data_IF_791886264661
#
_entry.id   IF_791886264661
#
_cell.length_a   1.000
_cell.length_b   1.000
_cell.length_c   1.000
_cell.angle_alpha   90.00
_cell.angle_beta   90.00
_cell.angle_gamma   90.00
#
_symmetry.space_group_name_H-M   'P 1'
#
loop_
_entity.id
_entity.type
_entity.pdbx_description
1 polymer ?
#
# COMPACT_ATOMS: atom_id res chain seq x y z
N UNK A 1 6.16 16.98 -11.22
CA UNK A 1 4.93 16.28 -9.97
C UNK A 1 4.23 17.32 -10.09
N UNK A 2 2.68 17.48 -9.48
CA UNK A 2 1.97 18.39 -9.30
C UNK A 2 2.13 18.83 -7.43
N UNK A 3 2.35 19.78 -7.29
CA UNK A 3 2.24 20.33 -6.02
C UNK A 3 1.18 19.97 -4.71
N UNK A 4 0.16 19.66 -6.03
CA UNK A 4 -1.16 19.05 -5.10
C UNK A 4 -0.44 18.12 -4.46
N UNK A 5 -0.24 17.27 -4.98
CA UNK A 5 -0.40 15.93 -5.05
C UNK A 5 1.16 15.39 -3.93
N UNK A 6 2.03 16.35 -4.14
CA UNK A 6 3.11 16.56 -2.78
C UNK A 6 2.43 16.60 -1.45
N UNK A 7 1.60 17.83 -1.31
CA UNK A 7 0.97 18.41 -0.51
C UNK A 7 -0.08 17.18 0.67
N UNK A 8 -0.80 16.80 -0.45
CA UNK A 8 -1.92 15.70 0.06
C UNK A 8 -0.81 14.13 0.14
N UNK A 9 0.62 14.21 -0.13
CA UNK A 9 1.13 13.25 0.30
C UNK A 9 1.51 12.95 1.75
N UNK A 10 2.04 14.90 2.18
CA UNK A 10 2.19 14.91 3.31
C UNK A 10 1.21 14.79 4.55
N UNK A 11 0.02 15.66 3.95
CA UNK A 11 -1.15 15.53 4.71
C UNK A 11 -1.81 13.86 5.51
N UNK A 12 -2.34 13.88 3.89
CA UNK A 12 -2.63 12.13 3.92
C UNK A 12 -2.50 11.33 4.90
N UNK A 13 -3.45 10.44 5.72
CA UNK A 13 -3.24 9.32 7.15
C UNK A 13 -3.48 8.16 6.05
N UNK A 14 -3.13 7.00 7.40
CA UNK A 14 -4.18 5.88 8.11
C UNK A 14 -5.60 5.93 7.38
N UNK A 15 -6.07 7.05 8.28
CA UNK A 15 -7.20 7.06 8.24
C UNK A 15 -7.97 7.72 6.83
N UNK A 16 -7.09 7.82 5.84
CA UNK A 16 -7.77 8.36 4.75
C UNK A 16 -7.31 7.58 3.81
N UNK A 17 -7.59 6.33 4.12
CA UNK A 17 -7.19 4.93 2.96
C UNK A 17 -8.17 4.85 2.11
N UNK A 18 -8.38 5.01 0.65
CA UNK A 18 -9.62 4.48 0.12
C UNK A 18 -9.80 2.92 0.02
N UNK A 19 -8.19 2.41 0.51
CA UNK A 19 -8.30 0.64 0.03
C UNK A 19 -7.90 -0.03 1.41
N UNK A 20 -7.95 -0.95 1.57
CA UNK A 20 -7.10 -1.88 2.47
C UNK A 20 -6.84 -3.25 1.81
N UNK A 21 -5.70 -3.33 1.82
CA UNK A 21 -4.75 -4.55 2.16
C UNK A 21 -3.86 -5.17 3.69
N UNK A 22 -4.98 -6.36 3.64
CA UNK A 22 -4.83 -7.16 4.65
C UNK A 22 -3.66 -8.39 4.34
N UNK A 23 -2.59 -8.44 5.06
CA UNK A 23 -1.21 -9.64 4.95
C UNK A 23 -1.39 -10.23 5.96
N UNK A 24 -2.51 -9.76 6.95
CA UNK A 24 -2.31 -10.70 8.87
C UNK A 24 -2.25 -12.37 8.48
N UNK A 25 -1.47 -12.91 8.98
CA UNK A 25 -1.40 -14.26 8.91
C UNK A 25 -0.70 -15.00 7.45
N UNK A 26 -0.88 -14.38 6.56
CA UNK A 26 0.50 -14.91 5.51
C UNK A 26 1.51 -15.12 6.00
N UNK A 27 2.45 -16.18 4.98
CA UNK A 27 3.88 -16.10 5.20
C UNK A 27 4.13 -14.91 3.72
N UNK A 28 5.58 -14.65 3.94
CA UNK A 28 6.40 -14.01 3.47
C UNK A 28 6.41 -14.23 1.69
N UNK A 29 6.14 -15.68 1.28
CA UNK A 29 5.89 -15.71 0.30
C UNK A 29 4.39 -15.32 -0.48
N UNK A 30 3.67 -15.43 0.42
CA UNK A 30 2.25 -15.06 -0.13
C UNK A 30 1.99 -13.62 0.12
N UNK A 31 2.45 -12.53 0.96
CA UNK A 31 2.42 -11.64 1.30
C UNK A 31 2.93 -10.68 0.43
N UNK A 32 4.16 -10.98 -0.11
CA UNK A 32 5.03 -10.41 -1.51
C UNK A 32 4.21 -10.42 -2.24
N UNK A 33 4.01 -12.00 -2.52
CA UNK A 33 2.43 -11.69 -4.15
C UNK A 33 1.63 -11.74 -4.74
N UNK A 34 0.71 -10.72 -3.06
CA UNK A 34 -0.11 -10.31 -2.56
C UNK A 34 0.09 -8.66 -3.05
N UNK A 35 1.06 -8.12 -2.77
CA UNK A 35 1.49 -6.92 -3.11
C UNK A 35 1.61 -6.80 -4.18
N UNK A 36 2.45 -7.58 -4.75
CA UNK A 36 2.80 -7.68 -6.00
C UNK A 36 1.69 -7.24 -7.33
N UNK A 37 0.48 -7.92 -7.01
CA UNK A 37 -0.43 -8.02 -8.17
C UNK A 37 -1.38 -6.63 -7.62
N UNK A 38 -1.66 -6.60 -6.33
CA UNK A 38 -1.97 -4.83 -6.09
C UNK A 38 -1.51 -4.03 -6.69
N UNK A 39 -0.25 -4.20 -6.84
CA UNK A 39 1.18 -2.70 -7.63
C UNK A 39 0.43 -3.02 -8.84
N UNK A 40 0.24 -4.07 -9.63
CA UNK A 40 0.53 -4.29 -10.84
C UNK A 40 -1.25 -4.27 -11.29
N UNK A 41 -1.83 -4.02 -10.49
CA UNK A 41 -3.25 -4.15 -10.79
C UNK A 41 -3.45 -2.42 -11.07
N UNK A 42 -3.29 -1.73 -10.30
CA UNK A 42 -2.78 -0.23 -8.88
C UNK A 42 -2.00 0.37 -10.68
N UNK A 43 -1.13 -0.13 -11.63
CA UNK A 43 -0.88 0.78 -12.68
C UNK A 43 -1.81 1.38 -13.53
N UNK A 44 -2.71 0.70 -13.68
CA UNK A 44 -3.42 0.90 -14.56
C UNK A 44 -5.39 1.50 -14.20
N UNK A 45 -5.28 1.85 -12.89
CA UNK A 45 -6.29 2.29 -12.49
C UNK A 45 -5.92 3.63 -12.08
N UNK A 46 -6.76 4.58 -11.63
CA UNK A 46 -6.91 6.00 -11.23
C UNK A 46 -6.09 5.60 -9.87
N UNK A 47 -5.19 7.07 -9.44
CA UNK A 47 -4.82 7.37 -8.28
C UNK A 47 -5.24 7.02 -6.92
N UNK A 48 -4.99 6.34 -6.06
CA UNK A 48 -5.89 5.76 -5.08
C UNK A 48 -4.27 5.78 -3.65
N UNK A 49 -5.38 5.78 -2.45
CA UNK A 49 -4.65 5.06 -1.13
C UNK A 49 -4.93 4.17 -0.62
N UNK A 50 -3.71 3.12 -0.22
CA UNK A 50 -4.17 1.75 0.25
C UNK A 50 -3.58 2.14 1.90
N UNK A 51 -3.88 1.63 2.09
CA UNK A 51 -3.68 0.65 3.71
C UNK A 51 -2.98 -0.65 3.50
N UNK A 52 -2.03 -1.44 4.03
CA UNK A 52 -1.20 -2.13 3.86
C UNK A 52 -1.19 -2.69 5.35
N UNK A 53 -1.76 -3.35 6.20
CA UNK A 53 -1.79 -4.02 7.46
C UNK A 53 -1.13 -5.82 7.25
N UNK A 54 0.23 -5.89 8.28
CA UNK A 54 0.64 -6.76 8.30
C UNK A 54 0.07 -7.87 9.59
N UNK A 55 -0.88 -7.59 9.99
CA UNK A 55 -1.16 -8.13 10.98
C UNK A 55 -0.16 -7.83 12.53
N UNK A 56 -0.95 -8.10 13.69
CA UNK A 56 0.28 -8.81 14.54
C UNK A 56 0.73 -9.65 14.58
N UNK A 57 2.16 -8.91 14.98
CA UNK A 57 3.81 -9.95 15.24
C UNK A 57 2.69 -11.86 16.23
N UNK A 58 2.53 -12.35 15.11
CA UNK A 58 2.22 -13.69 16.33
C UNK A 58 2.81 -14.47 17.32
N UNK A 59 2.68 -14.73 18.49
CA UNK A 59 3.53 -15.43 19.69
C UNK A 59 4.31 -16.30 19.39
N UNK A 60 5.72 -15.92 19.39
CA UNK A 60 6.13 -17.36 19.35
C UNK A 60 7.45 -17.36 17.47
N UNK A 61 6.93 -16.31 17.24
CA UNK A 61 7.62 -16.04 14.96
C UNK A 61 9.29 -16.04 15.30
N UNK A 62 9.49 -16.09 13.83
CA UNK A 62 10.34 -15.07 13.29
C UNK A 62 9.81 -14.63 11.60
N UNK A 63 8.60 -14.34 11.21
CA UNK A 63 8.34 -14.29 10.02
C UNK A 63 7.89 -12.54 10.48
N UNK A 64 8.79 -11.84 9.96
CA UNK A 64 8.63 -9.84 10.41
C UNK A 64 8.16 -9.84 8.62
N UNK A 65 7.24 -9.58 8.58
CA UNK A 65 6.10 -9.24 7.09
C UNK A 65 7.03 -7.69 6.72
N UNK A 66 7.31 -6.87 7.62
CA UNK A 66 7.60 -5.40 7.82
C UNK A 66 9.34 -5.05 6.59
N UNK A 67 10.00 -5.89 6.68
CA UNK A 67 11.18 -5.56 6.08
C UNK A 67 11.03 -5.99 4.80
N UNK A 68 9.91 -7.70 4.53
CA UNK A 68 10.01 -7.68 3.05
C UNK A 68 9.08 -6.44 2.52
N UNK A 69 7.63 -6.28 2.78
CA UNK A 69 7.19 -5.83 2.16
C UNK A 69 7.12 -4.16 2.38
N UNK A 70 8.56 -3.51 3.15
CA UNK A 70 9.03 -2.19 2.96
C UNK A 70 10.06 -2.59 2.26
N UNK A 71 11.03 -3.21 2.06
CA UNK A 71 11.32 -3.37 0.54
C UNK A 71 11.09 -3.07 -0.48
N UNK A 72 9.73 -3.81 -0.73
CA UNK A 72 9.26 -4.11 -1.95
C UNK A 72 8.26 -2.70 -2.40
N UNK A 73 7.52 -2.76 -1.18
CA UNK A 73 6.87 -0.80 -1.63
C UNK A 73 7.80 0.32 -1.71
N UNK A 74 9.35 0.12 -1.30
CA UNK A 74 10.02 1.23 -1.51
C UNK A 74 10.61 0.85 -3.32
N UNK A 75 11.00 -0.37 -3.36
CA UNK A 75 11.36 -0.62 -5.01
C UNK A 75 10.02 0.17 -5.95
N UNK A 76 8.99 -0.02 -5.30
CA UNK A 76 8.11 0.12 -6.54
C UNK A 76 7.96 1.98 -6.71
N UNK A 77 8.22 2.51 -5.01
CA UNK A 77 8.37 3.81 -5.49
C UNK A 77 9.40 4.22 -6.41
N UNK A 78 10.91 3.56 -6.14
CA UNK A 78 11.80 3.93 -6.86
C UNK A 78 11.33 4.11 -8.36
N UNK A 79 10.25 2.63 -8.57
CA UNK A 79 10.28 2.81 -10.25
C UNK A 79 9.04 3.26 -10.73
N UNK A 80 8.44 4.38 -9.77
CA UNK A 80 7.66 5.49 -9.96
C UNK A 80 5.50 4.73 -10.16
N UNK A 81 5.52 3.68 -9.41
CA UNK A 81 4.23 3.16 -9.00
C UNK A 81 3.89 3.38 -8.33
N UNK A 82 4.25 3.48 -7.16
CA UNK A 82 3.84 4.88 -5.46
C UNK A 82 4.51 5.70 -6.06
N UNK A 83 3.76 7.10 -5.45
CA UNK A 83 4.80 8.22 -5.41
C UNK A 83 4.73 8.61 -3.96
N UNK A 84 3.96 8.29 -2.77
CA UNK A 84 4.12 8.27 -1.38
C UNK A 84 3.77 6.83 -0.91
N UNK A 85 4.89 6.67 0.32
CA UNK A 85 4.87 5.98 1.32
C UNK A 85 5.16 6.23 2.53
N UNK A 86 4.35 5.69 3.80
CA UNK A 86 4.80 6.09 4.85
C UNK A 86 4.39 4.66 5.77
N UNK A 87 5.69 4.34 6.81
CA UNK A 87 5.29 3.11 7.89
C UNK A 87 4.40 3.58 8.96
N UNK A 88 3.51 3.24 9.49
CA UNK A 88 2.40 3.45 10.33
C UNK A 88 2.07 2.27 11.28
N UNK A 89 1.05 2.52 12.55
CA UNK A 89 0.89 1.67 13.10
C UNK A 89 -0.76 1.65 13.47
N UNK A 90 -1.30 0.77 13.59
CA UNK A 90 -2.71 0.99 13.26
C UNK A 90 -3.20 0.22 14.53
N UNK A 91 -4.70 0.02 14.90
CA UNK A 91 -4.95 -0.96 15.77
C UNK A 91 -5.00 -2.37 15.73
N UNK A 92 -4.64 -2.51 13.84
CA UNK A 92 -4.43 -3.87 13.61
C UNK A 92 -2.75 -4.42 13.01
N UNK A 93 -2.16 -3.47 14.04
CA UNK A 93 -0.31 -3.98 14.09
C UNK A 93 0.01 -2.78 12.90
N UNK A 94 1.12 -3.17 12.79
CA UNK A 94 2.14 -2.74 12.37
C UNK A 94 1.84 -2.57 10.41
N UNK A 95 2.42 -1.46 10.20
CA UNK A 95 1.49 -1.51 8.53
C UNK A 95 2.31 -0.19 7.58
N UNK A 96 1.68 0.06 6.32
CA UNK A 96 2.24 1.41 5.49
C UNK A 96 0.82 1.41 4.53
N UNK A 97 0.84 3.32 4.96
CA UNK A 97 0.19 3.48 3.91
C UNK A 97 1.15 4.14 2.57
N UNK A 98 0.16 3.77 1.49
CA UNK A 98 0.81 3.68 0.45
C UNK A 98 -0.11 4.38 -0.32
N UNK A 99 0.46 5.63 -1.79
CA UNK A 99 -0.29 6.09 -2.89
C UNK A 99 -0.03 6.11 -4.06
N UNK A 100 -0.25 5.33 -4.94
CA UNK A 100 0.07 4.71 -6.08
C UNK A 100 -0.31 5.94 -7.37
N UNK A 101 0.93 5.97 -7.97
CA UNK A 101 0.66 6.89 -9.17
C UNK A 101 -0.36 6.73 -9.98
N UNK A 102 -0.64 5.43 -10.49
CA UNK A 102 -2.07 5.42 -11.64
C UNK A 102 -1.77 5.40 -12.69
N UNK A 103 -3.18 6.02 -13.35
CA UNK A 103 -2.84 6.54 -14.96
C UNK A 103 -4.34 7.69 -14.44
N UNK A 104 -3.95 8.93 -14.38
CA UNK A 104 -4.98 9.90 -14.88
C UNK A 104 -6.05 10.20 -15.08
N UNK A 105 -6.03 9.34 -16.25
CA UNK A 105 -7.15 8.75 -17.25
C UNK A 105 -8.05 7.79 -16.95
N UNK A 106 -7.17 6.89 -15.84
CA UNK A 106 -8.08 5.72 -15.96
C UNK A 106 -9.56 6.10 -15.13
N UNK A 107 -11.13 5.76 -15.70
CA UNK A 107 -12.14 6.01 -14.98
C UNK A 107 -12.54 5.01 -13.40
N UNK A 108 -12.58 6.00 -12.72
CA UNK A 108 -13.23 5.66 -11.45
C UNK A 108 -13.67 4.64 -11.94
N UNK A 109 -13.70 3.14 -11.84
CA UNK A 109 -14.63 1.85 -11.92
C UNK A 109 -15.70 2.01 -10.53
N UNK A 110 -16.63 2.90 -11.21
CA UNK A 110 -17.61 3.02 -10.52
C UNK A 110 -18.16 1.85 -9.82
N UNK A 111 -18.07 0.99 -9.00
CA UNK A 111 -18.83 -0.03 -8.58
C UNK A 111 -20.62 -0.42 -8.85
N UNK A 112 -20.20 -1.10 -9.90
CA UNK A 112 -21.73 -1.86 -10.99
C UNK A 112 -22.10 -2.39 -9.42
N UNK A 113 -23.66 -1.72 -9.27
CA UNK A 113 -24.57 -2.18 -8.06
C UNK A 113 -24.88 -3.72 -7.72
#
# INVERSE_FOLDING_TARGET
MDEERLLDGLISGPDDAEYQLDLGGLDVPHATESVRQMLERNRFRAPRTILVTLGDPFPGGPQNLFQPIGRQLLEARRGGIVDAMKPITTDYGPGYWIRTVGKEDAEVDSAES
#
